data_IF_102548335345
#
_entry.id   IF_102548335345
#
_cell.length_a   1.000
_cell.length_b   1.000
_cell.length_c   1.000
_cell.angle_alpha   90.00
_cell.angle_beta   90.00
_cell.angle_gamma   90.00
#
_symmetry.space_group_name_H-M   'P 1'
#
loop_
_entity.id
_entity.type
_entity.pdbx_description
1 polymer ?
#
# COMPACT_ATOMS: atom_id res chain seq x y z
N UNK A 1 -28.15 4.73 -1.52
CA UNK A 1 -27.83 5.02 -0.06
C UNK A 1 -27.46 6.49 0.60
N UNK A 2 -27.97 6.77 1.79
CA UNK A 2 -27.66 8.16 2.56
C UNK A 2 -26.25 7.52 2.61
N UNK A 3 -25.41 9.14 2.57
CA UNK A 3 -23.89 9.09 2.93
C UNK A 3 -23.63 10.06 4.25
N UNK A 4 -23.16 9.29 5.33
CA UNK A 4 -22.99 10.15 6.53
C UNK A 4 -21.68 10.74 6.34
N UNK A 5 -21.92 12.05 7.17
CA UNK A 5 -20.36 12.58 7.79
C UNK A 5 -20.26 12.85 8.77
N UNK A 6 -19.04 13.25 9.55
CA UNK A 6 -18.73 13.49 10.81
C UNK A 6 -18.35 15.10 10.67
N UNK A 7 -19.18 15.70 11.83
CA UNK A 7 -18.23 17.00 11.45
C UNK A 7 -17.12 17.58 12.74
N UNK A 8 -16.52 18.33 12.46
CA UNK A 8 -15.43 18.55 13.02
C UNK A 8 -14.81 17.50 13.78
N UNK A 9 -14.16 16.42 12.63
CA UNK A 9 -13.15 15.15 12.90
C UNK A 9 -12.06 15.67 13.49
N UNK A 10 -11.83 16.68 13.30
CA UNK A 10 -10.59 17.24 14.16
C UNK A 10 -10.40 17.18 15.47
N UNK A 11 -11.77 17.11 16.35
CA UNK A 11 -11.86 17.16 17.58
C UNK A 11 -11.66 15.27 18.15
N UNK A 12 -11.83 14.98 17.24
CA UNK A 12 -12.05 13.27 17.58
C UNK A 12 -10.64 12.40 17.11
N UNK A 13 -9.42 12.71 16.68
CA UNK A 13 -8.51 12.53 15.97
C UNK A 13 -8.34 11.58 14.87
N UNK A 14 -7.64 10.85 14.81
CA UNK A 14 -7.95 9.96 13.47
C UNK A 14 -8.90 8.69 13.62
N UNK A 15 -9.89 8.56 12.89
CA UNK A 15 -10.68 7.24 13.36
C UNK A 15 -10.53 6.44 11.69
N UNK A 16 -10.36 5.22 11.65
CA UNK A 16 -10.66 4.15 10.64
C UNK A 16 -10.97 4.55 9.50
N UNK A 17 -12.53 4.72 9.87
CA UNK A 17 -13.77 4.58 8.84
C UNK A 17 -13.64 6.22 8.51
N UNK A 18 -13.48 6.89 8.18
CA UNK A 18 -13.60 8.44 8.33
C UNK A 18 -11.94 8.91 7.26
N UNK A 19 -13.36 9.06 6.26
CA UNK A 19 -12.34 9.46 5.12
C UNK A 19 -12.46 11.38 4.46
N UNK A 20 -11.39 11.78 5.03
CA UNK A 20 -11.55 13.72 5.08
C UNK A 20 -10.27 14.02 4.13
N UNK A 21 -11.37 15.30 3.14
CA UNK A 21 -10.23 15.67 2.24
C UNK A 21 -9.58 16.82 2.75
N UNK A 22 -8.19 17.11 2.29
CA UNK A 22 -7.52 18.02 2.65
C UNK A 22 -8.09 19.62 2.89
N UNK A 23 -8.71 20.21 3.72
CA UNK A 23 -9.18 21.53 4.13
C UNK A 23 -11.32 20.71 4.82
N UNK A 24 -11.68 19.69 5.11
CA UNK A 24 -12.54 19.32 5.55
C UNK A 24 -12.79 19.61 6.88
N UNK A 25 -14.03 20.30 7.32
CA UNK A 25 -14.29 20.62 8.91
C UNK A 25 -15.36 18.96 9.12
N UNK A 26 -15.49 18.42 7.81
CA UNK A 26 -16.26 17.02 7.88
C UNK A 26 -15.55 15.98 7.36
N UNK A 27 -16.00 14.72 7.34
CA UNK A 27 -15.52 13.48 7.13
C UNK A 27 -16.26 12.51 6.51
N UNK A 28 -16.55 11.98 5.35
CA UNK A 28 -17.45 10.77 4.85
C UNK A 28 -16.94 9.70 5.99
N UNK A 29 -18.52 9.16 6.43
CA UNK A 29 -17.88 7.83 7.72
C UNK A 29 -18.29 6.99 6.42
N UNK A 30 -17.18 5.85 6.37
CA UNK A 30 -17.26 4.60 5.85
C UNK A 30 -17.92 3.83 6.52
N UNK A 31 -18.60 2.34 6.05
CA UNK A 31 -19.26 1.53 6.41
C UNK A 31 -18.51 0.26 5.53
N UNK A 32 -18.14 -0.91 6.57
CA UNK A 32 -17.95 -1.98 6.15
C UNK A 32 -18.49 -3.10 5.66
N UNK A 33 -18.89 -4.11 4.26
CA UNK A 33 -19.32 -5.31 3.95
C UNK A 33 -19.71 -6.06 5.67
N UNK A 34 -19.34 -6.23 6.19
CA UNK A 34 -19.47 -6.28 7.91
C UNK A 34 -20.94 -6.11 8.22
N UNK A 35 -21.20 -4.62 8.01
CA UNK A 35 -22.38 -4.14 8.73
C UNK A 35 -23.34 -3.55 7.38
N UNK A 36 -23.29 -4.21 6.62
CA UNK A 36 -24.26 -4.67 5.38
C UNK A 36 -25.68 -4.28 5.89
N UNK A 37 -26.64 -3.89 5.39
CA UNK A 37 -27.97 -3.52 5.54
C UNK A 37 -29.09 -4.54 4.67
N UNK A 38 -29.71 -5.76 5.15
CA UNK A 38 -30.82 -6.00 4.04
C UNK A 38 -31.95 -5.02 4.14
N UNK A 39 -32.11 -5.26 2.70
CA UNK A 39 -33.03 -3.78 2.14
C UNK A 39 -34.49 -4.67 2.25
N UNK A 40 -35.30 -4.18 3.52
CA UNK A 40 -36.98 -4.69 3.17
C UNK A 40 -37.76 -4.06 2.02
N UNK A 41 -38.34 -4.53 0.89
CA UNK A 41 -38.40 -3.80 0.24
C UNK A 41 -40.09 -3.23 0.53
N UNK A 42 -40.85 -3.69 1.82
CA UNK A 42 -42.05 -3.55 2.44
C UNK A 42 -42.07 -2.84 2.78
N UNK A 43 -40.99 -2.27 3.91
CA UNK A 43 -40.41 -0.74 4.37
C UNK A 43 -39.07 -0.29 4.62
N UNK A 44 -38.89 0.06 3.71
CA UNK A 44 -37.67 0.52 2.98
C UNK A 44 -37.13 2.26 3.73
N UNK A 45 -38.01 2.17 4.85
CA UNK A 45 -37.50 3.47 6.02
C UNK A 45 -36.54 2.65 6.84
N UNK A 46 -36.90 1.41 7.09
CA UNK A 46 -36.09 0.45 8.50
C UNK A 46 -34.45 0.25 8.24
N UNK A 47 -34.12 0.03 6.64
CA UNK A 47 -32.66 0.40 5.98
C UNK A 47 -32.20 1.48 6.33
N UNK A 48 -33.10 2.48 6.42
CA UNK A 48 -32.29 3.93 6.54
C UNK A 48 -31.96 4.03 8.42
N UNK A 49 -32.96 3.83 9.26
CA UNK A 49 -32.70 3.47 10.65
C UNK A 49 -31.74 2.60 10.93
N UNK A 50 -31.74 1.66 10.61
CA UNK A 50 -31.06 0.72 10.56
C UNK A 50 -29.56 0.94 10.23
N UNK A 51 -28.89 1.83 9.32
CA UNK A 51 -27.86 2.42 8.93
C UNK A 51 -27.31 3.25 9.82
N UNK A 52 -28.26 4.27 10.27
CA UNK A 52 -28.03 5.00 11.05
C UNK A 52 -27.35 4.67 12.38
N UNK A 53 -28.31 3.44 12.79
CA UNK A 53 -28.38 3.01 14.25
C UNK A 53 -26.46 2.61 14.26
N UNK A 54 -25.96 1.91 12.74
CA UNK A 54 -24.83 1.41 13.14
C UNK A 54 -23.66 2.01 12.64
N UNK A 55 -23.85 3.42 11.69
CA UNK A 55 -22.68 4.34 11.89
C UNK A 55 -22.62 5.17 13.08
N UNK A 56 -23.74 5.31 13.93
CA UNK A 56 -23.87 5.58 15.48
C UNK A 56 -22.79 4.43 16.00
N UNK A 57 -22.95 3.35 15.91
CA UNK A 57 -22.60 2.48 17.13
C UNK A 57 -21.10 1.92 17.05
N UNK A 58 -20.63 2.43 15.05
CA UNK A 58 -19.18 2.00 14.37
C UNK A 58 -18.30 3.48 15.15
N UNK A 59 -19.02 4.51 15.06
CA UNK A 59 -18.23 6.01 15.63
C UNK A 59 -18.09 6.27 16.77
N UNK A 60 -19.17 5.49 17.96
CA UNK A 60 -19.11 5.61 18.80
C UNK A 60 -17.97 4.23 19.48
N UNK A 61 -17.81 3.37 18.98
CA UNK A 61 -16.73 2.48 19.41
C UNK A 61 -15.28 2.81 19.05
N UNK A 62 -15.32 3.52 17.84
CA UNK A 62 -13.64 4.44 17.30
C UNK A 62 -13.06 5.40 18.21
N UNK A 63 -14.26 6.09 19.17
CA UNK A 63 -14.37 6.87 19.83
C UNK A 63 -13.92 6.04 21.20
N UNK A 64 -14.09 5.48 21.87
CA UNK A 64 -14.74 5.39 23.27
C UNK A 64 -13.51 4.34 23.17
N UNK A 65 -13.27 2.97 22.32
CA UNK A 65 -11.99 1.81 22.14
C UNK A 65 -10.87 2.73 21.33
N UNK A 66 -9.78 2.65 21.82
CA UNK A 66 -8.60 3.38 20.77
C UNK A 66 -7.84 1.97 20.53
N UNK A 67 -7.61 0.99 20.93
CA UNK A 67 -7.40 -0.69 20.60
C UNK A 67 -8.84 -1.21 19.32
N UNK A 68 -9.18 -0.88 19.39
CA UNK A 68 -10.84 -0.61 18.36
C UNK A 68 -10.33 -0.39 16.77
N UNK A 69 -10.04 0.70 17.07
CA UNK A 69 -9.88 2.12 16.32
C UNK A 69 -8.40 1.88 15.60
N UNK A 70 -7.33 1.78 16.50
CA UNK A 70 -6.07 1.50 15.76
C UNK A 70 -5.85 0.21 14.97
N UNK A 71 -6.62 -0.88 15.28
CA UNK A 71 -6.60 -2.40 14.93
C UNK A 71 -7.32 -1.85 13.22
N UNK A 72 -8.72 -1.29 13.45
CA UNK A 72 -9.64 -0.51 12.40
C UNK A 72 -8.92 -0.11 11.43
N UNK A 73 -7.90 1.03 11.89
CA UNK A 73 -7.05 1.75 11.07
C UNK A 73 -5.59 0.93 10.23
N UNK A 74 -5.79 0.12 10.34
CA UNK A 74 -4.55 -1.01 10.24
C UNK A 74 -5.52 -2.01 8.75
N UNK A 75 -6.73 -2.20 9.53
CA UNK A 75 -7.45 -3.40 8.32
C UNK A 75 -7.81 -2.05 7.11
N UNK A 76 -8.10 -1.02 7.50
CA UNK A 76 -8.19 0.25 6.12
C UNK A 76 -6.95 0.83 5.58
N UNK A 77 -5.41 0.36 6.46
CA UNK A 77 -4.50 0.73 5.62
C UNK A 77 -4.65 1.21 3.98
N UNK A 78 -4.69 0.30 3.19
CA UNK A 78 -5.12 0.46 1.99
C UNK A 78 -5.55 1.50 1.24
N UNK A 79 -6.60 1.65 1.98
CA UNK A 79 -7.54 3.14 1.28
C UNK A 79 -7.28 3.94 2.11
N UNK A 80 -6.39 4.14 3.04
CA UNK A 80 -5.82 5.33 3.59
C UNK A 80 -4.55 5.81 2.98
N UNK A 81 -3.69 4.64 2.73
CA UNK A 81 -2.59 4.95 1.77
C UNK A 81 -2.79 5.22 0.40
N UNK A 82 -4.18 4.88 -0.02
CA UNK A 82 -4.38 5.10 -1.43
C UNK A 82 -4.95 6.83 -1.48
N UNK A 83 -4.88 7.29 -0.33
CA UNK A 83 -5.96 8.64 -0.58
C UNK A 83 -4.29 9.43 -0.25
N UNK A 84 -3.11 9.37 0.49
CA UNK A 84 -2.20 9.87 0.30
C UNK A 84 -1.46 9.82 -0.80
N UNK A 85 -1.60 8.77 -1.45
CA UNK A 85 -0.62 8.73 -2.92
C UNK A 85 -1.67 9.36 -3.91
N UNK A 86 -3.33 9.16 -3.98
CA UNK A 86 -3.94 10.71 -4.70
C UNK A 86 -3.47 12.26 -4.73
N UNK A 87 -3.35 12.33 -3.17
CA UNK A 87 -2.50 13.70 -2.77
C UNK A 87 -1.75 14.23 -3.09
N UNK A 88 -0.83 12.83 -3.59
CA UNK A 88 0.76 13.25 -3.63
C UNK A 88 1.01 14.02 -4.86
N UNK A 89 2.25 14.53 -5.06
CA UNK A 89 2.47 15.47 -6.21
C UNK A 89 2.80 14.21 -7.61
N UNK A 90 2.22 14.31 -8.64
CA UNK A 90 2.21 13.75 -9.72
C UNK A 90 0.77 12.56 -9.36
N UNK A 91 0.21 13.03 -8.31
CA UNK A 91 -1.67 11.88 -8.64
C UNK A 91 -0.87 10.63 -8.20
N UNK A 92 -2.03 10.21 -8.96
CA UNK A 92 -2.16 7.96 -8.60
C UNK A 92 -1.07 7.30 -8.62
N UNK A 93 -0.30 7.66 -8.01
CA UNK A 93 1.17 7.03 -8.00
C UNK A 93 1.22 5.57 -7.36
N UNK A 94 1.20 4.24 -8.54
CA UNK A 94 1.37 2.99 -8.56
C UNK A 94 2.44 2.55 -9.20
N UNK A 95 2.93 1.64 -8.34
CA UNK A 95 4.29 1.01 -8.38
C UNK A 95 4.01 -1.04 -8.47
N UNK A 96 4.17 -1.52 -9.29
CA UNK A 96 3.82 -3.03 -10.03
C UNK A 96 5.35 -3.08 -9.44
N UNK A 97 5.02 -4.66 -8.32
CA UNK A 97 6.39 -5.40 -7.90
C UNK A 97 5.84 -6.55 -8.53
N UNK A 98 7.01 -7.74 -8.83
CA UNK A 98 7.37 -8.75 -9.49
C UNK A 98 8.06 -9.55 -8.05
N UNK A 99 7.00 -10.07 -7.15
CA UNK A 99 7.96 -10.59 -6.01
C UNK A 99 6.35 -10.87 -4.95
N UNK A 100 6.93 -11.98 -4.30
CA UNK A 100 5.50 -12.89 -3.75
C UNK A 100 5.67 -12.44 -1.97
N UNK A 101 6.39 -11.47 -1.48
CA UNK A 101 6.26 -10.92 -0.29
C UNK A 101 7.25 -11.37 0.46
N UNK A 102 7.88 -13.00 0.56
CA UNK A 102 7.95 -13.42 1.97
C UNK A 102 9.62 -12.91 2.66
N UNK A 103 10.52 -12.40 1.60
CA UNK A 103 11.95 -11.85 2.17
C UNK A 103 12.31 -10.54 1.71
N UNK A 104 13.15 -10.15 2.53
CA UNK A 104 13.69 -9.07 2.21
C UNK A 104 14.85 -9.34 0.85
N UNK A 105 15.12 -8.32 -0.55
CA UNK A 105 15.89 -8.57 -1.74
C UNK A 105 15.85 -7.36 -2.19
N UNK A 106 16.89 -6.80 -2.99
CA UNK A 106 17.38 -6.24 -3.57
C UNK A 106 16.25 -6.24 -5.22
N UNK A 107 15.36 -5.63 -5.70
CA UNK A 107 14.99 -5.40 -6.98
C UNK A 107 15.69 -4.21 -8.08
N UNK A 108 15.42 -4.94 -9.51
CA UNK A 108 15.75 -3.62 -10.11
C UNK A 108 14.43 -2.67 -10.55
N UNK A 109 14.34 -1.79 -10.45
CA UNK A 109 13.12 -0.74 -11.16
C UNK A 109 13.62 -0.65 -12.76
N UNK A 110 12.29 -0.64 -13.42
CA UNK A 110 12.58 -0.17 -14.87
C UNK A 110 10.99 0.75 -15.18
N UNK A 111 11.10 1.82 -15.91
CA UNK A 111 10.39 3.15 -15.89
C UNK A 111 9.05 2.22 -16.78
N UNK A 112 8.15 3.15 -16.72
CA UNK A 112 7.03 3.21 -17.87
C UNK A 112 7.78 3.05 -19.23
N UNK A 113 7.26 2.38 -19.49
CA UNK A 113 7.34 2.59 -21.29
C UNK A 113 6.69 3.07 -22.21
N UNK A 114 5.40 3.77 -21.88
CA UNK A 114 4.50 4.28 -22.33
C UNK A 114 3.87 5.32 -21.81
N UNK A 115 3.52 6.62 -22.34
CA UNK A 115 2.67 7.44 -21.68
C UNK A 115 1.04 6.70 -21.43
N UNK A 116 0.74 5.97 -22.49
CA UNK A 116 -0.82 5.67 -22.59
C UNK A 116 -0.70 4.38 -23.28
N UNK A 117 -1.67 3.21 -22.33
CA UNK A 117 -1.47 1.98 -23.02
C UNK A 117 -1.95 0.61 -21.82
N UNK A 118 -1.92 -0.27 -21.57
CA UNK A 118 -2.32 -0.86 -20.85
C UNK A 118 -1.13 -0.64 -18.84
N UNK A 119 -1.94 -0.42 -18.04
CA UNK A 119 -1.30 0.15 -17.05
C UNK A 119 -0.25 -0.69 -16.69
N UNK A 120 0.35 -2.01 -16.78
CA UNK A 120 1.41 -2.56 -16.71
C UNK A 120 2.45 -1.74 -17.60
N UNK A 121 2.20 -1.17 -18.61
CA UNK A 121 3.42 -0.07 -19.58
C UNK A 121 3.27 1.37 -19.10
N UNK A 122 2.26 1.44 -18.27
CA UNK A 122 2.12 2.86 -18.22
C UNK A 122 2.89 3.44 -16.87
N UNK A 123 3.17 2.30 -15.92
CA UNK A 123 3.49 2.24 -14.52
C UNK A 123 5.26 1.79 -14.47
N UNK A 124 5.99 2.06 -13.71
CA UNK A 124 6.98 1.69 -12.74
C UNK A 124 6.96 0.29 -12.68
N UNK A 125 8.13 -0.77 -12.78
CA UNK A 125 7.84 -2.06 -12.39
C UNK A 125 8.81 -2.37 -11.65
N UNK A 126 9.06 -2.85 -10.27
CA UNK A 126 10.39 -3.54 -9.89
C UNK A 126 10.43 -4.49 -9.71
N UNK A 127 10.86 -5.52 -10.43
CA UNK A 127 11.55 -6.62 -10.41
C UNK A 127 12.71 -7.53 -9.37
N UNK A 128 12.53 -8.51 -8.59
CA UNK A 128 13.24 -9.04 -7.78
C UNK A 128 14.09 -10.11 -8.83
N UNK A 129 15.01 -10.01 -8.20
CA UNK A 129 16.27 -11.09 -8.83
C UNK A 129 15.81 -12.35 -8.72
N UNK A 130 14.90 -13.15 -7.58
CA UNK A 130 14.49 -14.41 -7.86
C UNK A 130 13.53 -14.86 -9.11
N UNK A 131 12.92 -13.74 -9.65
CA UNK A 131 11.65 -13.44 -9.94
C UNK A 131 11.98 -13.55 -11.89
N UNK A 132 13.07 -13.45 -12.03
CA UNK A 132 13.64 -12.91 -13.85
C UNK A 132 13.62 -14.32 -14.61
N UNK A 133 13.52 -15.18 -14.17
CA UNK A 133 13.54 -16.65 -14.48
C UNK A 133 11.71 -17.29 -14.40
N UNK A 134 11.05 -16.79 -13.93
CA UNK A 134 10.10 -17.70 -13.44
C UNK A 134 9.05 -17.54 -14.77
N UNK A 135 8.95 -18.77 -14.98
CA UNK A 135 7.64 -19.03 -15.62
C UNK A 135 6.13 -19.09 -15.65
N UNK A 136 5.98 -19.07 -14.22
CA UNK A 136 4.48 -18.75 -14.78
C UNK A 136 4.32 -17.14 -13.93
N UNK A 137 5.25 -16.14 -14.40
CA UNK A 137 4.93 -14.50 -14.53
C UNK A 137 5.75 -14.50 -16.01
N UNK A 138 6.12 -15.26 -16.81
CA UNK A 138 6.56 -14.99 -18.46
C UNK A 138 5.13 -14.06 -18.96
N UNK A 139 4.49 -14.66 -18.82
CA UNK A 139 3.45 -13.70 -19.53
C UNK A 139 2.94 -12.16 -19.00
N UNK A 140 2.93 -11.83 -17.98
CA UNK A 140 2.88 -10.78 -17.50
C UNK A 140 4.48 -9.67 -17.37
N UNK A 141 5.46 -10.52 -17.61
CA UNK A 141 6.91 -9.85 -17.38
C UNK A 141 6.57 -9.44 -19.31
N UNK A 142 6.54 -10.21 -20.14
CA UNK A 142 5.94 -10.15 -21.81
C UNK A 142 5.12 -8.77 -22.20
N UNK A 143 3.62 -8.54 -21.18
CA UNK A 143 2.85 -7.60 -21.19
C UNK A 143 3.56 -6.40 -20.91
N UNK A 144 4.54 -6.42 -19.68
CA UNK A 144 5.27 -4.74 -19.26
C UNK A 144 6.22 -5.09 -20.35
N UNK A 145 6.46 -5.94 -21.16
CA UNK A 145 7.74 -5.85 -22.11
C UNK A 145 8.98 -5.40 -21.40
N UNK A 146 9.45 -6.10 -19.85
CA UNK A 146 10.48 -4.99 -19.22
C UNK A 146 11.80 -5.51 -19.78
N UNK A 147 11.87 -6.45 -20.74
CA UNK A 147 13.75 -7.15 -21.27
C UNK A 147 13.57 -5.62 -21.99
N UNK A 148 12.57 -5.07 -22.53
CA UNK A 148 12.62 -3.58 -23.86
C UNK A 148 12.90 -2.40 -22.73
N UNK A 149 13.21 -2.33 -21.30
CA UNK A 149 13.01 -0.78 -20.37
C UNK A 149 14.28 -1.34 -19.67
N UNK A 150 15.15 -0.21 -19.69
CA UNK A 150 16.60 -0.11 -19.05
C UNK A 150 16.08 0.02 -17.33
N UNK A 151 16.95 -0.14 -16.96
CA UNK A 151 16.61 -0.36 -15.50
C UNK A 151 17.51 1.36 -15.02
N UNK A 152 16.34 2.13 -14.41
CA UNK A 152 16.52 3.29 -13.69
C UNK A 152 16.87 3.40 -12.62
N UNK A 153 16.65 2.47 -11.60
CA UNK A 153 16.36 2.77 -10.01
C UNK A 153 17.33 1.21 -9.56
N UNK A 154 16.74 1.61 -8.50
CA UNK A 154 16.51 0.02 -7.18
C UNK A 154 15.59 0.05 -6.59
N UNK A 155 14.89 -0.86 -5.98
CA UNK A 155 14.39 -0.74 -4.68
C UNK A 155 14.70 -2.29 -3.73
N UNK A 156 14.15 -1.90 -2.73
CA UNK A 156 14.96 -3.13 -1.66
C UNK A 156 13.47 -3.17 -1.18
N UNK A 157 13.31 -4.28 -0.90
CA UNK A 157 11.73 -5.00 0.10
C UNK A 157 12.30 -5.39 1.56
N UNK A 158 10.90 -4.17 2.54
CA UNK A 158 11.58 -4.55 3.64
C UNK A 158 10.13 -5.05 3.86
N UNK A 159 10.56 -6.24 5.14
CA UNK A 159 9.68 -6.73 5.99
C UNK A 159 9.28 -5.69 7.28
N UNK A 160 8.19 -5.99 7.82
CA UNK A 160 7.98 -5.14 9.09
C UNK A 160 7.55 -5.65 10.08
N UNK A 161 7.97 -6.34 11.15
CA UNK A 161 7.49 -6.87 12.44
C UNK A 161 6.10 -6.42 12.89
N UNK A 162 5.80 -4.83 12.88
CA UNK A 162 4.99 -4.11 13.31
C UNK A 162 4.40 -3.17 12.30
N UNK A 163 3.48 -2.59 12.10
CA UNK A 163 2.83 -1.60 10.69
C UNK A 163 2.24 -0.63 11.96
N UNK A 164 2.48 0.62 11.98
CA UNK A 164 1.54 1.92 12.88
C UNK A 164 0.58 2.01 11.12
N UNK A 165 -0.60 2.65 11.71
CA UNK A 165 -1.64 3.32 10.81
C UNK A 165 -0.57 4.49 9.98
N UNK A 166 -0.92 4.15 8.18
CA UNK A 166 -0.52 5.35 7.38
C UNK A 166 -0.48 6.75 8.17
N UNK A 167 0.07 8.12 7.89
CA UNK A 167 0.13 8.88 8.22
C UNK A 167 -1.48 10.23 7.84
N UNK A 168 -1.76 10.83 8.55
CA UNK A 168 -2.81 11.34 8.02
C UNK A 168 -2.96 12.40 6.84
N UNK A 169 -1.58 13.21 6.49
CA UNK A 169 -1.09 13.77 5.78
C UNK A 169 0.45 13.56 5.05
N UNK A 170 0.43 14.43 3.90
CA UNK A 170 1.75 14.12 3.61
C UNK A 170 3.17 14.98 4.59
N UNK A 171 2.45 15.84 4.96
CA UNK A 171 3.68 16.51 5.93
C UNK A 171 4.15 16.25 7.15
N UNK A 172 3.19 14.47 7.36
CA UNK A 172 3.56 13.78 8.67
C UNK A 172 4.36 12.53 7.99
N UNK A 173 4.53 12.26 6.67
CA UNK A 173 5.17 11.16 6.01
C UNK A 173 7.01 10.53 6.16
N UNK A 174 7.55 11.96 6.55
CA UNK A 174 8.72 11.36 6.88
C UNK A 174 8.69 10.99 8.88
N UNK A 175 8.34 11.62 9.47
CA UNK A 175 8.16 11.53 10.75
C UNK A 175 7.57 9.55 10.95
N UNK A 176 6.28 9.85 10.29
CA UNK A 176 5.90 8.44 10.35
C UNK A 176 6.93 6.99 9.59
N UNK A 177 7.84 7.44 8.41
CA UNK A 177 8.36 6.48 8.02
C UNK A 177 9.69 5.98 8.94
N UNK A 178 10.47 7.52 9.64
CA UNK A 178 11.38 6.94 10.68
C UNK A 178 10.78 6.44 12.12
N UNK A 179 10.03 6.06 12.27
CA UNK A 179 9.10 5.34 13.49
C UNK A 179 8.57 3.95 12.88
N UNK A 180 8.28 3.50 11.77
CA UNK A 180 7.81 2.47 11.48
C UNK A 180 9.48 1.77 10.84
N UNK A 181 10.56 2.38 9.95
CA UNK A 181 11.49 1.94 9.53
C UNK A 181 12.29 1.21 10.94
N UNK A 182 12.02 1.56 12.22
CA UNK A 182 12.59 0.71 13.58
C UNK A 182 12.31 -0.60 13.47
N UNK A 183 10.93 -0.90 12.71
CA UNK A 183 9.90 -2.24 13.25
C UNK A 183 10.81 -3.51 11.93
N UNK A 184 11.68 -2.59 11.36
CA UNK A 184 12.09 -3.50 10.36
C UNK A 184 12.78 -4.78 10.99
N UNK A 185 12.57 -6.05 10.58
CA UNK A 185 13.41 -7.21 10.79
C UNK A 185 14.67 -7.10 10.31
N UNK A 186 15.46 -8.08 10.75
CA UNK A 186 17.07 -8.20 10.96
C UNK A 186 17.57 -8.11 9.72
N UNK A 187 17.15 -8.66 8.64
CA UNK A 187 17.83 -9.14 7.65
C UNK A 187 17.07 -7.58 6.55
N UNK A 188 16.25 -7.00 6.52
CA UNK A 188 15.70 -5.58 6.34
C UNK A 188 16.82 -4.43 6.64
N UNK A 189 17.09 -4.17 7.77
CA UNK A 189 17.93 -4.04 8.81
C UNK A 189 19.45 -3.43 8.22
N UNK A 190 20.05 -4.91 7.93
CA UNK A 190 21.11 -5.24 7.17
C UNK A 190 21.12 -4.65 5.78
N UNK A 191 19.96 -4.36 4.79
CA UNK A 191 19.92 -3.79 3.63
C UNK A 191 19.74 -2.29 3.58
N UNK A 192 18.99 -2.02 5.21
CA UNK A 192 18.54 -0.42 4.99
C UNK A 192 20.37 0.33 5.13
N UNK A 193 21.19 -0.31 6.36
CA UNK A 193 22.60 -0.24 6.34
C UNK A 193 23.42 -0.21 5.41
N UNK A 194 23.45 -1.13 4.26
CA UNK A 194 24.18 -1.05 2.66
C UNK A 194 23.30 -0.02 2.19
N UNK A 195 22.43 0.29 2.09
CA UNK A 195 21.46 1.68 1.42
C UNK A 195 22.74 2.97 1.57
N UNK A 196 22.76 2.68 3.33
CA UNK A 196 23.07 4.33 4.15
C UNK A 196 24.64 4.32 3.07
N UNK A 197 25.08 3.37 2.86
CA UNK A 197 26.78 3.28 2.36
C UNK A 197 27.03 3.66 1.36
N UNK A 198 25.75 3.86 0.00
CA UNK A 198 26.67 4.07 -1.27
C UNK A 198 25.57 5.07 -1.30
N UNK A 199 25.75 6.15 -2.33
CA UNK A 199 25.27 7.30 -3.22
C UNK A 199 24.20 7.09 -4.00
N UNK A 200 23.13 7.59 -3.92
CA UNK A 200 22.07 6.95 -4.90
C UNK A 200 21.26 8.20 -5.15
N UNK A 201 20.86 8.95 -6.67
CA UNK A 201 20.00 9.93 -6.62
C UNK A 201 18.65 9.32 -6.59
N UNK A 202 18.28 8.14 -7.10
CA UNK A 202 16.76 7.93 -6.64
C UNK A 202 16.78 6.48 -6.05
N UNK A 203 15.77 6.01 -5.48
CA UNK A 203 16.19 4.29 -5.04
C UNK A 203 14.40 4.62 -4.38
N UNK A 204 14.04 3.11 -4.23
CA UNK A 204 12.54 2.29 -3.98
C UNK A 204 12.75 1.94 -2.69
N UNK A 205 12.19 2.06 -1.26
CA UNK A 205 11.19 1.21 -0.50
C UNK A 205 10.44 0.45 -0.31
N UNK A 206 9.75 -0.78 -0.71
CA UNK A 206 9.02 -1.81 -0.82
C UNK A 206 8.91 -2.44 0.46
N UNK A 207 7.34 -2.15 1.11
CA UNK A 207 7.07 -2.76 2.76
C UNK A 207 6.27 -3.88 2.63
N UNK A 208 6.20 -4.59 3.56
CA UNK A 208 5.25 -5.64 3.57
C UNK A 208 5.30 -5.59 4.98
N UNK A 209 3.67 -5.68 5.70
CA UNK A 209 3.69 -5.90 6.69
C UNK A 209 2.21 -6.99 7.00
N UNK A 210 1.99 -7.96 8.12
CA UNK A 210 0.72 -8.28 8.67
C UNK A 210 -0.34 -7.39 9.01
N UNK A 211 -1.28 -7.19 8.71
CA UNK A 211 -2.66 -6.36 9.21
C UNK A 211 -4.03 -7.65 9.46
N UNK A 212 -4.85 -6.91 10.36
CA UNK A 212 -5.42 -8.11 10.92
C UNK A 212 -6.91 -8.40 9.86
N UNK A 213 -6.72 -8.42 8.43
CA UNK A 213 -7.44 -9.01 7.26
C UNK A 213 -6.14 -9.41 6.64
N UNK A 214 -5.01 -9.62 6.49
CA UNK A 214 -3.49 -10.51 5.73
C UNK A 214 -2.89 -9.32 5.60
N UNK A 215 -2.06 -8.99 4.81
CA UNK A 215 -0.74 -8.75 4.37
C UNK A 215 -1.27 -7.34 3.50
N UNK A 216 -0.49 -6.27 3.96
CA UNK A 216 -0.39 -4.82 3.21
C UNK A 216 1.12 -4.95 2.47
N UNK A 217 0.90 -4.25 1.22
CA UNK A 217 2.39 -3.60 0.52
C UNK A 217 1.94 -2.11 -0.05
N UNK A 218 3.28 -1.20 0.71
CA UNK A 218 3.54 -0.27 0.34
C UNK A 218 4.69 0.11 -0.07
N UNK A 219 5.13 1.64 -1.12
CA UNK A 219 6.12 1.82 -1.43
C UNK A 219 6.60 3.58 -0.81
N UNK A 220 7.57 3.65 -0.47
CA UNK A 220 8.59 5.24 -0.69
C UNK A 220 9.21 5.16 -1.94
N UNK A 221 9.08 6.30 -2.59
CA UNK A 221 10.33 6.60 -3.50
C UNK A 221 10.80 7.79 -3.09
N UNK A 222 12.11 7.59 -2.87
CA UNK A 222 13.31 8.81 -2.44
C UNK A 222 13.86 9.08 -3.70
N UNK A 223 13.85 10.46 -3.99
CA UNK A 223 14.56 11.15 -4.86
C UNK A 223 15.40 12.66 -3.97
N UNK A 224 16.82 12.39 -4.52
CA UNK A 224 17.29 13.68 -4.45
C UNK A 224 18.01 14.58 -5.71
N UNK A 225 18.15 16.19 -5.71
CA UNK A 225 18.28 16.26 -6.79
C UNK A 225 19.60 16.41 -6.99
N UNK A 226 20.53 15.49 -6.22
CA UNK A 226 22.09 15.10 -6.93
C UNK A 226 22.26 13.79 -5.85
N UNK A 227 23.47 12.79 -6.48
CA UNK A 227 23.29 12.01 -5.51
C UNK A 227 23.98 11.71 -4.40
N UNK A 228 23.42 11.29 -3.48
CA UNK A 228 23.67 11.67 -1.84
C UNK A 228 23.18 9.95 -1.20
N UNK A 229 23.96 9.87 -0.41
CA UNK A 229 23.93 9.23 0.57
C UNK A 229 22.44 8.91 0.98
N UNK A 230 21.80 7.96 1.49
CA UNK A 230 19.97 7.38 2.19
C UNK A 230 20.49 8.00 3.79
N UNK A 231 19.37 9.28 3.90
CA UNK A 231 19.72 9.81 5.09
C UNK A 231 18.92 8.55 6.24
N UNK A 232 19.41 9.61 7.49
CA UNK A 232 19.09 8.26 8.62
C UNK A 232 18.59 9.30 9.70
N UNK A 233 18.18 10.49 9.30
CA UNK A 233 17.37 11.37 10.26
C UNK A 233 16.95 12.53 8.89
N UNK A 234 15.70 13.29 9.82
CA UNK A 234 15.30 14.28 8.90
C UNK A 234 16.35 15.14 8.61
N UNK A 235 17.18 15.36 9.25
CA UNK A 235 18.19 16.97 9.40
C UNK A 235 19.15 16.39 8.17
N UNK A 236 19.26 15.29 8.06
CA UNK A 236 19.93 14.72 6.33
C UNK A 236 19.35 14.57 5.31
N UNK A 237 17.59 14.61 5.51
CA UNK A 237 16.62 14.35 4.16
C UNK A 237 16.75 16.40 3.61
N UNK A 238 17.14 16.83 4.53
CA UNK A 238 17.17 18.37 4.05
C UNK A 238 18.16 18.76 3.62
N UNK A 239 19.72 18.63 4.40
CA UNK A 239 20.54 19.12 3.86
C UNK A 239 21.15 18.33 2.60
N UNK A 240 20.63 16.98 1.47
CA UNK A 240 20.53 16.76 0.32
C UNK A 240 19.44 16.80 -0.15
N UNK A 241 18.71 17.54 0.11
CA UNK A 241 17.36 17.46 -0.73
C UNK A 241 16.83 16.66 -1.30
N UNK A 242 16.53 15.81 -0.50
CA UNK A 242 15.44 14.65 -0.46
C UNK A 242 13.85 14.78 -0.33
N UNK A 243 13.04 14.57 -2.05
CA UNK A 243 11.86 14.30 -1.87
C UNK A 243 11.63 12.87 -1.90
N UNK A 244 10.46 12.65 -0.83
CA UNK A 244 9.55 11.37 -0.76
C UNK A 244 8.03 11.63 -1.43
N UNK A 245 8.12 10.57 -1.39
CA UNK A 245 6.39 10.50 -2.65
C UNK A 245 6.15 8.52 -2.25
N UNK A 246 4.57 8.62 -1.59
CA UNK A 246 4.47 7.45 -1.52
C UNK A 246 3.70 6.92 -2.68
N UNK A 247 4.05 5.21 -2.84
CA UNK A 247 3.31 4.69 -4.21
C UNK A 247 2.70 3.26 -3.54
N UNK A 248 1.36 3.48 -4.04
CA UNK A 248 0.67 2.06 -3.85
C UNK A 248 1.43 0.92 -4.83
N UNK A 249 1.84 0.10 -3.85
CA UNK A 249 2.11 -1.74 -4.32
C UNK A 249 0.97 -2.21 -5.19
N UNK A 250 0.82 -3.02 -6.20
CA UNK A 250 0.52 -3.66 -6.96
C UNK A 250 1.65 -4.96 -7.08
N UNK A 251 1.22 -6.42 -6.48
CA UNK A 251 1.82 -7.31 -6.80
C UNK A 251 1.77 -8.53 -7.74
N UNK A 252 2.32 -8.39 -8.75
CA UNK A 252 2.61 -9.56 -9.75
C UNK A 252 3.25 -10.76 -9.31
N UNK A 253 2.58 -11.31 -8.84
CA UNK A 253 2.99 -12.95 -8.37
C UNK A 253 1.83 -14.02 -8.41
N UNK A 254 2.43 -15.20 -8.63
CA UNK A 254 0.95 -15.94 -8.45
C UNK A 254 0.02 -15.76 -6.93
N UNK A 255 0.28 -15.66 -6.06
CA UNK A 255 -0.56 -15.68 -4.82
C UNK A 255 -1.49 -14.69 -5.13
N UNK A 256 -1.15 -13.45 -5.64
CA UNK A 256 -1.64 -12.17 -6.18
C UNK A 256 -2.44 -12.46 -6.70
N UNK A 257 -2.23 -13.67 -8.58
CA UNK A 257 -3.23 -13.49 -9.68
C UNK A 257 -3.82 -14.74 -9.21
N UNK A 258 -3.33 -15.83 -8.56
CA UNK A 258 -4.16 -16.94 -9.19
C UNK A 258 -5.83 -17.02 -8.62
N UNK A 259 -5.55 -16.58 -7.09
CA UNK A 259 -6.83 -16.16 -6.30
C UNK A 259 -8.26 -15.64 -6.48
N UNK A 260 -7.70 -14.28 -7.58
CA UNK A 260 -8.02 -13.41 -8.18
C UNK A 260 -9.26 -14.13 -9.60
N UNK A 261 -8.38 -15.33 -9.88
CA UNK A 261 -9.10 -15.66 -11.25
C UNK A 261 -10.20 -17.19 -10.48
N UNK A 262 -9.90 -17.54 -9.59
CA UNK A 262 -10.99 -18.52 -9.36
C UNK A 262 -9.89 -19.53 -8.65
N UNK A 263 -8.74 -20.00 -8.81
CA UNK A 263 -7.83 -20.62 -8.73
C UNK A 263 -7.56 -21.31 -7.47
N UNK A 264 -7.06 -21.92 -6.93
CA UNK A 264 -5.86 -22.16 -5.78
C UNK A 264 -4.99 -22.33 -6.18
N UNK A 265 -3.68 -22.08 -5.60
CA UNK A 265 -2.42 -22.53 -5.25
C UNK A 265 -2.59 -23.87 -4.57
N UNK A 266 -3.29 -24.28 -3.83
CA UNK A 266 -3.23 -25.97 -3.12
C UNK A 266 -3.18 -26.46 -4.87
N UNK A 267 -3.90 -26.60 -5.81
CA UNK A 267 -4.00 -27.34 -7.19
C UNK A 267 -2.61 -27.48 -7.79
N UNK A 268 -1.54 -26.65 -7.02
CA UNK A 268 0.15 -26.62 -7.45
C UNK A 268 0.49 -28.23 -7.40
N UNK A 269 0.58 -28.80 -8.12
CA UNK A 269 1.28 -30.04 -8.02
C UNK A 269 0.29 -31.75 -8.06
N UNK A 270 -0.94 -31.08 -8.34
CA UNK A 270 -1.99 -32.29 -8.23
C UNK A 270 -1.76 -32.86 -9.36
N UNK A 271 -2.01 -34.24 -9.77
CA UNK A 271 -2.09 -34.83 -11.06
C UNK A 271 -3.69 -35.26 -11.59
N UNK A 272 -4.42 -35.13 -12.39
CA UNK A 272 -5.46 -35.39 -12.46
C UNK A 272 -5.70 -36.23 -13.88
N UNK A 273 -6.20 -37.44 -13.75
CA UNK A 273 -6.76 -38.15 -14.79
C UNK A 273 -7.73 -38.33 -15.17
N UNK A 274 -7.95 -37.94 -16.26
CA UNK A 274 -8.76 -37.61 -17.43
C UNK A 274 -9.00 -38.97 -18.01
N UNK A 275 -10.44 -39.38 -17.64
CA UNK A 275 -10.67 -40.53 -18.41
C UNK A 275 -11.76 -40.56 -20.02
N UNK A 276 -11.40 -40.59 -20.68
CA UNK A 276 -12.44 -40.47 -21.92
C UNK A 276 -13.01 -41.93 -22.60
#
# INVERSE_FOLDING_TARGET
MPKFYLSNVQDFGKLAHILTNQNDESGEVCITDALSTAINTDQPELAYRDTVDKHLQLLTQLIEDPAYNHAEQLREFDAHWKILCDNAAGGSNELFVVWDGNSSESMQVRPPRLETGSDLQTKPVALAGSYTSDRNLTYALAIAKLETRQVIGKAISIWLSHLEPPPATQYNLLEWYFRIVAFADQPSQRELRKLRKKKYREFWLVFSAQIPNGETMFALHWNACSRSTFPASLDGIEADNWTVTPYRVRSISPSALIPRGGGSLDLKGMSVLLVG
#
